data_IF_115342488254
#
_entry.id   IF_115342488254
#
_cell.length_a   1.000
_cell.length_b   1.000
_cell.length_c   1.000
_cell.angle_alpha   90.00
_cell.angle_beta   90.00
_cell.angle_gamma   90.00
#
_symmetry.space_group_name_H-M   'P 1'
#
loop_
_entity.id
_entity.type
_entity.pdbx_description
1 polymer ?
#
# COMPACT_ATOMS: atom_id res chain seq x y z
N UNK A 1 -0.08 12.48 15.52
CA UNK A 1 -0.67 11.67 16.00
C UNK A 1 -1.20 9.80 15.13
N UNK A 2 -0.65 9.91 13.50
CA UNK A 2 -0.49 9.23 13.14
C UNK A 2 -1.86 8.30 12.21
N UNK A 3 -2.76 9.44 12.29
CA UNK A 3 -4.08 9.09 12.11
C UNK A 3 -4.37 9.25 10.36
N UNK A 4 -5.01 8.47 9.70
CA UNK A 4 -5.59 9.03 8.50
C UNK A 4 -7.21 9.22 8.45
N UNK A 5 -7.79 10.63 7.85
CA UNK A 5 -8.93 10.68 7.60
C UNK A 5 -9.64 10.72 6.18
N UNK A 6 -10.56 9.88 5.72
CA UNK A 6 -11.13 10.00 4.65
C UNK A 6 -12.32 11.13 4.55
N UNK A 7 -12.67 11.76 3.60
CA UNK A 7 -13.72 12.63 3.51
C UNK A 7 -14.57 12.18 2.44
N UNK A 8 -15.72 12.62 2.19
CA UNK A 8 -16.04 12.58 0.69
C UNK A 8 -16.62 14.37 0.51
N UNK A 9 -15.79 14.84 -0.58
CA UNK A 9 -15.78 15.64 -1.17
C UNK A 9 -17.32 16.65 -1.31
N UNK A 10 -18.32 15.61 -1.58
CA UNK A 10 -19.74 16.08 -2.11
C UNK A 10 -20.74 16.47 -1.19
N UNK A 11 -20.17 16.14 0.42
CA UNK A 11 -20.84 15.55 1.75
C UNK A 11 -20.27 16.71 2.73
N UNK A 12 -21.26 16.81 4.02
CA UNK A 12 -20.59 17.97 5.20
C UNK A 12 -19.33 17.57 5.62
N UNK A 13 -18.63 18.61 6.29
CA UNK A 13 -17.18 18.56 6.92
C UNK A 13 -16.83 17.05 8.11
N UNK A 14 -17.59 16.32 8.09
CA UNK A 14 -17.43 14.97 8.68
C UNK A 14 -16.37 13.68 8.19
N UNK A 15 -15.69 13.09 8.87
CA UNK A 15 -14.80 12.16 7.90
C UNK A 15 -15.56 11.24 7.84
N UNK A 16 -15.69 10.12 6.72
CA UNK A 16 -16.56 9.29 6.44
C UNK A 16 -16.49 7.88 7.20
N UNK A 17 -14.63 7.96 7.44
CA UNK A 17 -13.90 7.15 8.54
C UNK A 17 -12.53 8.05 9.27
N UNK A 18 -12.20 7.44 10.61
CA UNK A 18 -10.83 8.08 10.93
C UNK A 18 -10.33 6.23 11.15
N UNK A 19 -8.76 6.71 10.69
CA UNK A 19 -8.26 5.23 10.68
C UNK A 19 -6.50 5.44 11.83
N UNK A 20 -6.57 4.50 12.63
CA UNK A 20 -5.06 5.21 13.74
C UNK A 20 -4.37 4.18 12.65
N UNK A 21 -3.50 4.57 11.42
CA UNK A 21 -2.82 3.95 10.58
C UNK A 21 -1.52 3.92 11.56
N UNK A 22 -0.94 4.54 12.00
CA UNK A 22 0.31 4.54 12.79
C UNK A 22 0.77 4.81 14.06
N UNK A 23 1.69 4.03 14.52
CA UNK A 23 1.98 4.34 16.46
C UNK A 23 3.06 5.83 16.22
N UNK A 24 3.04 6.68 14.70
CA UNK A 24 3.78 7.87 15.21
C UNK A 24 3.26 8.77 14.05
N UNK A 25 3.79 10.08 13.90
CA UNK A 25 2.93 10.54 12.79
C UNK A 25 2.82 9.77 11.01
N UNK A 26 1.78 9.67 10.45
CA UNK A 26 1.50 9.01 9.41
C UNK A 26 2.24 10.34 7.81
N UNK A 27 3.15 10.24 7.34
CA UNK A 27 4.03 11.31 6.27
C UNK A 27 3.27 10.77 5.12
N UNK A 28 3.11 9.62 4.79
CA UNK A 28 2.51 9.59 3.28
C UNK A 28 1.26 8.55 3.21
N UNK A 29 0.49 8.93 1.49
CA UNK A 29 -0.64 7.85 1.85
C UNK A 29 -0.34 7.82 0.10
N UNK A 30 -1.19 6.87 -0.52
CA UNK A 30 -1.48 6.39 -1.73
C UNK A 30 -2.14 5.39 -2.13
N UNK A 31 -3.23 5.72 -3.14
CA UNK A 31 -3.87 5.06 -3.48
C UNK A 31 -3.36 3.12 -4.52
N UNK A 32 -3.76 2.60 -4.81
CA UNK A 32 -3.60 2.09 -5.73
C UNK A 32 -4.05 1.77 -6.44
N UNK A 33 -3.57 2.49 -8.21
CA UNK A 33 -3.77 2.79 -9.26
C UNK A 33 -4.56 1.47 -10.21
N UNK A 34 -4.34 0.25 -9.69
CA UNK A 34 -4.97 -0.98 -10.26
C UNK A 34 -5.95 -1.61 -9.47
N UNK A 35 -5.99 -1.34 -8.10
CA UNK A 35 -6.74 -1.57 -7.10
C UNK A 35 -7.99 -0.91 -6.51
N UNK A 36 -8.86 -0.54 -6.97
CA UNK A 36 -9.83 0.13 -5.95
C UNK A 36 -10.15 -0.06 -4.58
N UNK A 37 -10.01 0.79 -4.02
CA UNK A 37 -10.11 0.66 -2.12
C UNK A 37 -8.93 0.00 -1.65
N UNK A 38 -7.81 -0.45 -2.54
CA UNK A 38 -6.67 -0.03 -1.55
C UNK A 38 -5.18 0.90 -1.48
N UNK A 39 -5.09 1.13 0.07
CA UNK A 39 -4.47 2.19 0.21
C UNK A 39 -3.23 2.12 0.91
N UNK A 40 -2.21 2.29 0.05
CA UNK A 40 -0.53 2.91 1.42
C UNK A 40 -0.40 3.32 1.92
N UNK A 41 0.00 3.48 2.99
CA UNK A 41 0.74 4.17 4.50
C UNK A 41 1.96 4.40 4.80
N UNK A 42 2.31 5.18 4.69
CA UNK A 42 3.58 5.32 5.67
C UNK A 42 4.19 6.64 6.76
N UNK A 43 4.90 5.86 7.77
CA UNK A 43 5.08 6.76 8.85
C UNK A 43 6.19 6.63 9.81
N UNK A 44 6.18 7.00 10.57
CA UNK A 44 7.07 7.86 11.80
C UNK A 44 7.70 6.37 12.46
N UNK A 45 7.16 5.21 12.27
CA UNK A 45 6.93 3.81 13.34
C UNK A 45 7.84 3.41 12.32
N UNK A 46 8.43 3.57 11.03
CA UNK A 46 9.25 2.98 10.53
C UNK A 46 8.42 2.07 9.25
N UNK A 47 7.28 1.68 9.48
CA UNK A 47 6.19 1.08 8.67
C UNK A 47 5.89 1.27 7.46
N UNK A 48 6.07 0.53 6.71
CA UNK A 48 4.71 0.63 5.40
C UNK A 48 3.28 -0.16 5.21
N UNK A 49 2.64 0.34 5.27
CA UNK A 49 1.15 -0.44 5.36
C UNK A 49 0.27 -0.38 4.35
N UNK A 50 -0.34 -1.50 4.04
CA UNK A 50 -2.19 -1.50 2.90
C UNK A 50 -2.68 -1.88 3.69
N UNK A 51 -3.86 -1.48 3.45
CA UNK A 51 -5.34 -1.55 3.80
C UNK A 51 -6.17 -1.33 2.32
N UNK A 52 -7.25 -2.29 2.77
CA UNK A 52 -8.57 -2.41 2.71
C UNK A 52 -9.40 -1.18 2.62
N UNK A 53 -9.69 -0.08 1.96
CA UNK A 53 -10.71 0.39 2.50
C UNK A 53 -12.08 0.84 1.89
N UNK A 54 -12.45 -0.94 1.08
CA UNK A 54 -13.82 -0.87 0.77
C UNK A 54 -14.72 -1.13 1.63
N UNK A 55 -15.96 -0.43 0.93
CA UNK A 55 -17.53 -0.19 1.77
C UNK A 55 -16.92 1.08 2.80
N UNK A 56 -15.58 1.57 2.84
CA UNK A 56 -15.73 2.47 4.06
C UNK A 56 -15.24 2.07 5.68
N UNK A 57 -14.69 0.89 5.08
CA UNK A 57 -14.34 -0.01 6.63
C UNK A 57 -13.01 -0.19 6.59
N UNK A 58 -12.16 0.90 6.85
CA UNK A 58 -10.72 0.23 6.51
C UNK A 58 -10.21 -0.96 7.58
N UNK A 59 -9.47 -1.83 6.74
CA UNK A 59 -8.63 -2.89 7.00
C UNK A 59 -7.03 -3.17 6.64
N UNK A 60 -6.32 -3.76 7.68
CA UNK A 60 -5.24 -3.86 7.67
C UNK A 60 -4.99 -4.92 6.54
N UNK A 61 -4.35 -4.82 5.50
CA UNK A 61 -3.95 -6.24 4.65
C UNK A 61 -2.72 -6.74 5.20
N UNK A 62 -1.51 -6.08 5.42
CA UNK A 62 0.09 -6.14 5.53
C UNK A 62 0.36 -4.99 6.28
N UNK A 63 1.54 -5.64 6.51
CA UNK A 63 2.90 -4.36 7.20
C UNK A 63 4.14 -4.89 6.98
N UNK A 64 5.17 -3.69 6.43
CA UNK A 64 6.29 -3.84 6.21
C UNK A 64 7.21 -3.14 6.91
N UNK A 65 8.29 -3.23 7.74
CA UNK A 65 9.26 -2.80 8.11
C UNK A 65 10.51 -2.97 7.06
N UNK A 66 11.05 -1.96 5.94
CA UNK A 66 11.47 -1.51 5.07
C UNK A 66 12.64 -1.77 5.12
N UNK A 67 13.32 -1.20 6.30
CA UNK A 67 14.88 -1.17 6.63
C UNK A 67 14.84 0.13 5.84
N UNK A 68 14.06 1.29 6.03
CA UNK A 68 14.18 2.64 5.43
C UNK A 68 14.22 3.38 6.41
N UNK A 69 14.31 3.50 8.32
CA UNK A 69 13.82 4.01 9.00
C UNK A 69 12.67 4.49 9.36
N UNK A 70 12.72 5.55 9.77
CA UNK A 70 11.03 6.49 9.35
C UNK A 70 10.32 6.54 7.93
N UNK A 71 9.64 6.65 7.39
CA UNK A 71 9.34 6.50 5.80
C UNK A 71 8.68 8.17 6.09
N UNK A 72 9.20 8.77 4.44
CA UNK A 72 9.02 10.42 4.54
C UNK A 72 7.85 10.17 3.66
N UNK A 73 8.21 9.03 2.71
CA UNK A 73 7.18 9.24 1.28
C UNK A 73 7.41 7.98 0.54
N UNK A 74 6.06 7.46 0.05
CA UNK A 74 5.95 6.12 -0.52
C UNK A 74 5.04 6.63 -1.72
N UNK A 75 5.07 5.43 -2.93
CA UNK A 75 4.34 6.10 -4.13
C UNK A 75 3.78 4.59 -4.85
N UNK A 76 2.81 4.17 -5.21
CA UNK A 76 2.75 3.32 -6.14
C UNK A 76 2.94 3.54 -7.65
N UNK A 77 3.78 2.31 -8.00
CA UNK A 77 3.95 2.33 -9.49
C UNK A 77 2.77 2.80 -10.34
N UNK A 78 2.82 3.46 -10.82
CA UNK A 78 1.16 3.81 -12.25
C UNK A 78 1.55 2.69 -13.14
N UNK A 79 2.79 2.07 -13.71
CA UNK A 79 2.75 1.01 -14.45
C UNK A 79 3.26 -0.21 -14.06
N UNK A 80 3.20 -0.90 -12.82
CA UNK A 80 3.21 -1.86 -12.32
C UNK A 80 2.52 -2.09 -10.66
N UNK A 81 1.11 -1.79 -10.72
CA UNK A 81 0.59 -1.76 -9.59
C UNK A 81 0.65 -2.26 -7.89
N UNK A 82 1.43 -3.58 -8.48
CA UNK A 82 2.26 -4.37 -7.62
C UNK A 82 3.00 -3.88 -6.66
N UNK A 83 4.17 -2.98 -7.41
CA UNK A 83 5.12 -2.43 -6.82
C UNK A 83 4.78 -0.86 -6.06
N UNK A 84 5.40 -0.77 -5.14
CA UNK A 84 5.35 0.18 -3.76
C UNK A 84 7.06 0.68 -3.63
N UNK A 85 7.26 2.07 -4.45
CA UNK A 85 8.62 2.78 -3.82
C UNK A 85 8.44 3.44 -2.28
N UNK A 86 9.18 3.30 -1.46
CA UNK A 86 9.39 3.94 -0.56
C UNK A 86 10.74 4.92 0.20
N UNK A 87 10.78 5.71 0.36
CA UNK A 87 11.70 6.34 0.68
C UNK A 87 11.98 6.91 2.61
N UNK A 88 13.12 6.73 3.10
CA UNK A 88 13.09 6.77 4.68
C UNK A 88 14.63 7.76 5.01
N UNK A 89 14.14 8.37 6.50
CA UNK A 89 15.11 8.37 7.17
C UNK A 89 16.64 8.54 7.11
N UNK A 90 17.05 6.70 6.75
CA UNK A 90 18.20 6.43 6.33
C UNK A 90 18.76 7.06 5.27
N UNK A 91 18.34 7.88 4.37
CA UNK A 91 19.01 8.05 2.98
C UNK A 91 18.37 7.39 2.36
N UNK A 92 17.71 6.05 2.26
CA UNK A 92 17.63 5.00 1.32
C UNK A 92 16.46 5.01 1.20
N UNK A 93 16.11 3.93 -0.54
CA UNK A 93 15.03 3.51 -1.21
C UNK A 93 14.77 2.31 -1.07
N UNK A 94 13.54 2.14 -1.40
CA UNK A 94 13.59 0.85 -0.98
C UNK A 94 12.32 0.41 -1.75
N UNK A 95 11.69 -0.68 -2.60
CA UNK A 95 10.69 -1.35 -3.13
C UNK A 95 10.39 -2.23 -2.87
N UNK A 96 8.57 -2.40 -2.63
CA UNK A 96 8.20 -4.01 -2.09
C UNK A 96 7.21 -4.13 -3.29
N UNK A 97 7.23 -5.52 -3.34
CA UNK A 97 6.15 -6.31 -4.24
C UNK A 97 5.25 -6.59 -3.36
N UNK A 98 3.98 -5.92 -3.06
CA UNK A 98 2.92 -6.20 -3.04
C UNK A 98 2.08 -7.64 -3.13
N UNK A 99 2.41 -7.99 -3.81
CA UNK A 99 2.17 -9.85 -4.10
C UNK A 99 2.67 -10.97 -3.44
N UNK A 100 3.80 -10.25 -2.69
CA UNK A 100 4.30 -10.96 -1.34
C UNK A 100 3.09 -11.24 -0.48
N UNK A 101 1.98 -10.33 -0.57
CA UNK A 101 0.78 -10.36 0.28
C UNK A 101 -0.58 -11.27 -0.10
N UNK A 102 -1.40 -12.59 0.20
CA UNK A 102 -2.06 -13.07 -0.10
C UNK A 102 -3.49 -12.50 -0.76
N UNK A 103 -3.06 -11.27 -0.05
CA UNK A 103 -4.61 -10.56 -0.20
C UNK A 103 -4.49 -9.53 -1.31
N UNK A 104 -3.47 -9.12 -1.36
CA UNK A 104 -3.04 -8.52 -2.81
C UNK A 104 -2.84 -9.81 -4.10
N UNK A 105 -2.47 -10.67 -4.18
CA UNK A 105 -2.36 -11.56 -4.89
C UNK A 105 -4.17 -11.99 -5.14
N UNK A 106 -4.99 -11.85 -4.03
CA UNK A 106 -6.47 -12.52 -4.67
C UNK A 106 -7.05 -11.31 -5.11
N UNK A 107 -6.53 -10.06 -5.03
CA UNK A 107 -7.08 -9.13 -5.80
C UNK A 107 -5.95 -8.53 -7.12
N UNK A 108 -5.08 -9.31 -7.33
CA UNK A 108 -4.53 -8.86 -8.76
C UNK A 108 -4.33 -10.36 -9.23
N UNK A 109 -5.23 -11.30 -9.61
CA UNK A 109 -5.15 -12.26 -10.38
C UNK A 109 -4.10 -12.60 -11.55
N UNK A 110 -4.38 -11.43 -12.15
CA UNK A 110 -3.62 -11.64 -13.52
C UNK A 110 -2.05 -11.00 -12.99
N UNK A 111 -2.04 -10.38 -12.32
CA UNK A 111 -0.72 -10.37 -12.02
C UNK A 111 0.50 -11.09 -11.55
N UNK A 112 0.02 -12.47 -10.98
CA UNK A 112 0.68 -13.55 -11.62
C UNK A 112 0.55 -14.14 -12.84
N UNK A 113 1.90 -13.76 -13.49
CA UNK A 113 1.81 -14.43 -14.56
C UNK A 113 1.71 -16.35 -14.56
N UNK A 114 1.28 -16.90 -14.99
CA UNK A 114 1.20 -18.39 -14.78
C UNK A 114 2.12 -18.55 -14.77
N UNK A 115 2.98 -19.39 -13.76
CA UNK A 115 4.66 -20.01 -13.77
C UNK A 115 4.58 -21.49 -14.12
N UNK A 116 5.37 -21.92 -14.86
CA UNK A 116 5.34 -23.11 -15.79
C UNK A 116 5.76 -24.06 -13.98
N UNK A 117 6.26 -25.18 -14.19
CA UNK A 117 6.78 -25.99 -13.00
C UNK A 117 7.88 -25.68 -12.68
N UNK A 118 9.21 -25.27 -13.74
CA UNK A 118 9.89 -24.62 -13.22
C UNK A 118 9.92 -23.18 -12.73
N UNK A 119 9.08 -22.56 -12.62
CA UNK A 119 8.95 -21.01 -12.06
C UNK A 119 9.01 -19.93 -13.18
N UNK A 120 8.81 -20.11 -14.25
CA UNK A 120 8.94 -19.25 -15.83
C UNK A 120 7.32 -18.56 -16.23
N UNK A 121 7.26 -17.74 -16.36
CA UNK A 121 6.14 -17.02 -16.91
C UNK A 121 5.75 -17.66 -18.47
N UNK A 122 4.17 -18.24 -18.19
CA UNK A 122 3.81 -18.59 -19.18
C UNK A 122 3.22 -17.33 -19.94
N UNK A 123 3.66 -17.67 -21.26
CA UNK A 123 2.62 -16.71 -22.41
C UNK A 123 3.40 -15.09 -22.92
N UNK A 124 4.86 -15.39 -22.86
CA UNK A 124 5.44 -14.33 -23.73
C UNK A 124 5.01 -14.59 -25.07
N UNK A 125 4.56 -14.08 -25.86
CA UNK A 125 4.47 -13.81 -27.54
C UNK A 125 6.12 -13.30 -27.42
#
# INVERSE_FOLDING_TARGET
>A
DGIVKYFDARVDKKPVFTLQAHDGACSSIDFNPGVAGVLATGGMDKKAKLWSVEGNKPSMMAAREMGLGAIFDLRFSRECPALLAAGGSLGKLGVWNTLETQAMQALMPTAQAPLDDEGRVMGGA
#
